data_IF_505275214467
#
_entry.id   IF_505275214467
#
_cell.length_a   1.000
_cell.length_b   1.000
_cell.length_c   1.000
_cell.angle_alpha   90.00
_cell.angle_beta   90.00
_cell.angle_gamma   90.00
#
_symmetry.space_group_name_H-M   'P 1'
#
loop_
_entity.id
_entity.type
_entity.pdbx_description
1 polymer ?
#
# COMPACT_ATOMS: atom_id res chain seq x y z
N UNK A 1 8.45 -4.97 -6.93
CA UNK A 1 8.26 -3.47 -6.61
C UNK A 1 8.18 -2.98 -5.12
N UNK A 2 8.73 -2.25 -4.47
CA UNK A 2 8.86 -2.01 -3.01
C UNK A 2 7.67 -1.66 -2.41
N UNK A 3 7.07 -2.93 -1.89
CA UNK A 3 5.32 -3.04 -1.60
C UNK A 3 5.25 -2.21 -0.33
N UNK A 4 4.96 -1.12 -0.52
CA UNK A 4 4.53 -0.09 0.87
C UNK A 4 5.47 -0.11 2.31
N UNK A 5 6.14 -0.79 2.25
CA UNK A 5 7.29 -1.12 3.75
C UNK A 5 7.22 0.11 4.77
N UNK A 6 7.22 1.46 4.09
CA UNK A 6 7.01 2.22 5.03
C UNK A 6 5.53 2.35 6.07
N UNK A 7 4.75 1.78 5.56
CA UNK A 7 3.47 1.60 6.26
C UNK A 7 4.00 0.38 6.89
N UNK A 8 4.50 -0.73 6.45
CA UNK A 8 4.30 -1.87 7.26
C UNK A 8 5.27 -1.76 8.46
N UNK A 9 6.34 -0.72 8.19
CA UNK A 9 7.77 -1.01 9.21
C UNK A 9 8.01 1.01 9.08
N UNK A 10 6.99 1.27 9.59
CA UNK A 10 7.05 2.85 9.99
C UNK A 10 8.37 3.26 10.77
N UNK A 11 9.07 2.29 11.09
CA UNK A 11 10.59 2.37 12.23
C UNK A 11 11.66 2.55 11.08
N UNK A 12 11.37 1.98 9.62
CA UNK A 12 12.64 1.95 8.68
C UNK A 12 13.08 3.51 8.09
N UNK A 13 12.33 4.16 8.01
CA UNK A 13 11.61 5.91 7.67
C UNK A 13 11.78 6.97 8.71
N UNK A 14 12.06 7.70 8.64
CA UNK A 14 12.15 8.98 9.47
C UNK A 14 10.35 9.39 8.99
N UNK A 15 9.59 9.89 10.19
CA UNK A 15 8.20 10.48 10.30
C UNK A 15 7.80 10.90 8.75
N UNK A 16 8.76 12.53 8.82
CA UNK A 16 8.97 13.22 8.15
C UNK A 16 8.52 12.52 6.16
N UNK A 17 9.11 11.60 5.88
CA UNK A 17 9.19 11.04 4.72
C UNK A 17 7.78 10.12 4.54
N UNK A 18 7.69 9.36 5.73
CA UNK A 18 6.54 8.38 5.55
C UNK A 18 5.20 9.08 5.26
N UNK A 19 5.12 10.13 6.49
CA UNK A 19 3.49 10.14 6.16
C UNK A 19 3.10 11.21 5.09
N UNK A 20 3.85 11.78 4.40
CA UNK A 20 3.62 12.32 2.68
C UNK A 20 3.35 11.05 2.04
N UNK A 21 4.27 10.51 1.56
CA UNK A 21 4.12 9.16 0.80
C UNK A 21 3.46 8.38 1.46
N UNK A 22 2.50 8.03 2.59
CA UNK A 22 1.65 7.51 2.91
C UNK A 22 0.17 7.60 2.80
N UNK A 23 -0.08 9.58 2.85
CA UNK A 23 -0.67 9.97 2.38
C UNK A 23 -1.58 9.80 0.84
N UNK A 24 -0.22 10.42 0.07
CA UNK A 24 -0.59 9.72 -1.41
C UNK A 24 -1.08 8.50 -1.76
N UNK A 25 -0.25 7.88 -0.98
CA UNK A 25 -0.41 5.96 -1.15
C UNK A 25 -2.14 5.40 -1.22
N UNK A 26 -2.72 6.25 0.13
CA UNK A 26 -3.67 5.96 0.05
C UNK A 26 -4.67 6.70 -0.39
N UNK A 27 -5.01 7.36 -1.43
CA UNK A 27 -5.48 8.70 -1.70
C UNK A 27 -5.24 7.97 -3.25
N UNK A 28 -4.39 7.75 -3.77
CA UNK A 28 -3.73 7.02 -5.13
C UNK A 28 -4.74 5.68 -5.06
N UNK A 29 -4.59 4.74 -3.72
CA UNK A 29 -5.17 3.30 -4.52
C UNK A 29 -7.07 3.28 -3.76
N UNK A 30 -7.24 4.20 -3.10
CA UNK A 30 -8.83 4.18 -2.78
C UNK A 30 -9.58 4.82 -4.10
N UNK A 31 -8.79 5.89 -4.99
CA UNK A 31 -9.19 6.10 -5.84
C UNK A 31 -9.21 5.07 -7.64
N UNK A 32 -8.24 4.61 -6.88
CA UNK A 32 -7.68 3.07 -8.25
C UNK A 32 -9.13 2.28 -8.71
N UNK A 33 -9.72 2.35 -9.84
CA UNK A 33 -10.47 0.90 -10.13
C UNK A 33 -9.74 -0.20 -10.34
N UNK A 34 -8.58 -0.46 -9.81
CA UNK A 34 -7.52 -1.65 -10.08
C UNK A 34 -6.31 -1.21 -9.26
N UNK A 35 -5.93 -2.15 -8.63
CA UNK A 35 -4.89 -2.73 -7.92
C UNK A 35 -3.95 -3.80 -8.86
N UNK A 36 -2.88 -3.53 -9.12
CA UNK A 36 -1.79 -4.58 -9.77
C UNK A 36 -0.94 -4.67 -9.24
N UNK A 37 -0.73 -5.55 -8.35
CA UNK A 37 0.32 -6.43 -7.44
C UNK A 37 1.07 -8.00 -8.08
N UNK A 38 2.32 -8.75 -7.60
CA UNK A 38 3.16 -9.27 -8.79
C UNK A 38 2.71 -10.47 -7.64
N UNK A 39 2.39 -10.30 -6.41
CA UNK A 39 2.38 -11.56 -5.04
C UNK A 39 1.47 -11.82 -4.52
N UNK A 40 0.80 -12.86 -3.61
CA UNK A 40 -0.04 -13.21 -2.80
C UNK A 40 0.37 -12.20 -1.46
N UNK A 41 1.65 -12.35 -1.11
CA UNK A 41 2.01 -11.31 -0.10
C UNK A 41 2.29 -9.95 -0.25
N UNK A 42 2.42 -9.52 -1.03
CA UNK A 42 2.08 -7.82 -1.69
C UNK A 42 0.09 -7.44 -1.61
N UNK A 43 -0.32 -8.59 -2.27
CA UNK A 43 -1.64 -8.61 -2.00
C UNK A 43 -2.36 -8.48 -0.67
N UNK A 44 -2.17 -9.36 0.44
CA UNK A 44 -2.21 -9.34 1.87
C UNK A 44 -1.94 -8.12 2.36
N UNK A 45 -0.96 -7.33 2.30
CA UNK A 45 -0.11 -6.21 2.69
C UNK A 45 -1.01 -5.07 2.09
N UNK A 46 -1.37 -5.19 1.32
CA UNK A 46 -1.94 -3.86 0.47
C UNK A 46 -3.79 -3.77 1.15
N UNK A 47 -4.56 -5.50 1.23
CA UNK A 47 -5.35 -5.28 2.33
C UNK A 47 -5.18 -4.57 3.56
N UNK A 48 -4.60 -5.50 4.18
CA UNK A 48 -3.93 -5.17 5.39
C UNK A 48 -3.80 -3.74 5.75
N UNK A 49 -2.96 -3.04 5.31
CA UNK A 49 -2.31 -1.86 5.69
C UNK A 49 -2.79 -0.27 4.59
N UNK A 50 -3.60 -0.62 3.39
CA UNK A 50 -4.52 0.46 3.05
C UNK A 50 -5.78 -0.18 2.80
N UNK A 51 -6.48 -1.02 3.62
CA UNK A 51 -7.66 -1.19 3.65
C UNK A 51 -8.41 -1.25 2.14
N UNK A 52 -7.84 -1.66 1.20
CA UNK A 52 -8.47 -2.30 0.24
C UNK A 52 -9.49 -3.24 -0.37
N UNK A 53 -10.39 -3.43 -0.56
CA UNK A 53 -10.95 -4.41 -0.99
C UNK A 53 -10.39 -5.63 -1.75
N UNK A 54 -10.68 -6.51 -1.56
CA UNK A 54 -9.81 -8.06 -2.32
C UNK A 54 -9.97 -8.02 -3.82
N UNK A 55 -11.40 -7.76 -4.14
CA UNK A 55 -12.05 -7.34 -5.41
C UNK A 55 -11.23 -5.89 -6.34
N UNK A 56 -10.68 -5.56 -5.78
CA UNK A 56 -10.16 -4.53 -6.32
C UNK A 56 -8.29 -4.86 -7.03
N UNK A 57 -7.96 -5.99 -6.16
CA UNK A 57 -6.45 -6.58 -6.22
C UNK A 57 -5.99 -7.43 -7.15
N UNK A 58 -5.59 -7.45 -8.03
CA UNK A 58 -5.14 -8.41 -8.84
C UNK A 58 -3.40 -8.38 -8.81
N UNK A 59 -3.64 -9.70 -9.47
CA UNK A 59 -1.87 -10.62 -9.08
C UNK A 59 -1.42 -11.02 -10.35
#
# INVERSE_FOLDING_TARGET
>A
LADIFWIAHPEWLPKKVSWPITLATRVSVQKADVVVTTTQFSKREIMKYLNVPEKKIEI
#
